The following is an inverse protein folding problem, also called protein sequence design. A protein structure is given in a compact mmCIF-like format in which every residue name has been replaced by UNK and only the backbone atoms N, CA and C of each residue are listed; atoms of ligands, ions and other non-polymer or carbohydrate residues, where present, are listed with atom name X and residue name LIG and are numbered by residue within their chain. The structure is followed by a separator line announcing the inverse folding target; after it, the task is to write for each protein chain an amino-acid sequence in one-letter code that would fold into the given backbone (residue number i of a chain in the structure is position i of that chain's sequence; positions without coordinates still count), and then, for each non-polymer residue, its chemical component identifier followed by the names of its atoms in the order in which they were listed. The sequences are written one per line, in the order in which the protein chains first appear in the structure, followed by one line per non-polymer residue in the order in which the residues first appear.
data_IF_429427193540
#
_entry.id   IF_429427193540
#
_cell.length_a   1.000
_cell.length_b   1.000
_cell.length_c   1.000
_cell.angle_alpha   90.00
_cell.angle_beta   90.00
_cell.angle_gamma   90.00
#
_symmetry.space_group_name_H-M   'P 1'
#
loop_
_entity.id
_entity.type
_entity.pdbx_description
1 polymer ?
#
# COMPACT_ATOMS: atom_id res chain seq x y z
N UNK A 1 3.09 25.07 14.13
CA UNK A 1 2.89 24.27 12.70
C UNK A 1 2.23 22.85 12.93
N UNK A 2 0.76 22.96 12.15
CA UNK A 2 0.08 22.04 12.38
C UNK A 2 -0.22 20.94 11.19
N UNK A 3 0.29 19.55 11.21
CA UNK A 3 0.94 18.76 10.28
C UNK A 3 -0.39 17.84 10.21
N UNK A 4 -0.98 17.03 9.51
CA UNK A 4 -1.64 16.40 8.80
C UNK A 4 -0.95 15.10 8.58
N UNK A 5 -1.40 14.14 8.57
CA UNK A 5 -0.68 12.32 7.90
C UNK A 5 -1.71 12.06 6.65
N UNK A 6 -1.68 11.13 6.07
CA UNK A 6 -2.56 10.28 4.89
C UNK A 6 -2.11 9.44 4.72
N UNK A 7 -2.76 7.97 5.22
CA UNK A 7 -1.77 7.04 4.64
C UNK A 7 -2.58 6.91 3.45
N UNK A 8 -1.87 6.28 2.05
CA UNK A 8 -2.21 6.06 1.10
C UNK A 8 -2.01 5.06 0.09
N UNK A 9 -2.06 4.68 -1.18
CA UNK A 9 -1.85 4.24 -1.82
C UNK A 9 -1.53 4.88 -2.92
N UNK A 10 -2.53 5.43 -3.60
CA UNK A 10 -2.28 6.74 -4.61
C UNK A 10 -2.13 5.49 -6.09
N UNK A 11 -2.89 4.57 -6.70
CA UNK A 11 -3.28 3.53 -7.37
C UNK A 11 -3.93 3.52 -8.48
N UNK A 12 -4.47 4.54 -9.68
CA UNK A 12 -3.33 6.09 -9.51
C UNK A 12 -3.60 7.01 -8.63
N UNK A 13 -3.30 7.94 -8.13
CA UNK A 13 -3.35 9.07 -7.78
C UNK A 13 -4.56 9.74 -8.63
N UNK A 14 -5.90 10.00 -8.48
CA UNK A 14 -6.71 10.59 -8.69
C UNK A 14 -7.81 12.09 -7.87
N UNK A 15 -8.96 12.58 -8.85
CA UNK A 15 -9.51 13.89 -8.16
C UNK A 15 -9.96 13.52 -6.76
N UNK A 16 -10.64 12.39 -6.43
CA UNK A 16 -10.60 11.86 -5.05
C UNK A 16 -9.48 11.95 -3.79
N UNK A 17 -8.57 11.79 -4.59
CA UNK A 17 -7.35 11.76 -3.42
C UNK A 17 -6.92 13.31 -3.33
N UNK A 18 -7.25 14.00 -4.38
CA UNK A 18 -6.95 15.61 -4.37
C UNK A 18 -8.12 16.08 -3.41
N UNK A 19 -9.36 15.67 -3.86
CA UNK A 19 -10.47 16.55 -2.83
C UNK A 19 -10.00 16.17 -1.26
N UNK A 20 -9.76 14.91 -1.00
CA UNK A 20 -9.09 14.44 0.21
C UNK A 20 -8.24 15.23 1.02
N UNK A 21 -6.79 15.50 0.00
CA UNK A 21 -6.03 16.14 0.74
C UNK A 21 -6.33 17.66 0.87
N UNK A 22 -7.28 18.04 0.01
CA UNK A 22 -7.71 19.74 -0.07
C UNK A 22 -8.38 19.73 1.11
N UNK A 23 -9.57 18.61 1.56
CA UNK A 23 -10.39 18.72 2.63
C UNK A 23 -9.74 19.10 4.18
N UNK A 24 -8.95 18.03 3.88
CA UNK A 24 -7.92 18.32 5.08
C UNK A 24 -7.56 19.28 5.52
N UNK A 25 -6.58 19.76 5.09
CA UNK A 25 -5.96 20.96 4.62
C UNK A 25 -7.28 22.28 5.39
N UNK A 26 -8.04 22.06 4.84
CA UNK A 26 -9.36 23.39 4.79
C UNK A 26 -10.01 23.10 6.35
N UNK A 27 -10.18 21.65 6.24
CA UNK A 27 -10.88 21.46 8.06
C UNK A 27 -9.96 21.43 9.01
N UNK A 28 -9.01 20.80 8.66
CA UNK A 28 -7.90 20.92 10.34
C UNK A 28 -7.74 22.24 10.16
N UNK A 29 -7.12 23.12 9.32
CA UNK A 29 -5.91 24.06 9.65
C UNK A 29 -4.61 23.57 9.34
N UNK A 30 -4.59 22.01 8.43
CA UNK A 30 -2.96 21.73 8.75
C UNK A 30 -2.49 22.78 7.68
N UNK A 31 -1.19 23.03 7.97
CA UNK A 31 0.03 24.11 7.23
C UNK A 31 0.66 22.92 6.23
N UNK A 32 0.80 21.34 6.70
CA UNK A 32 1.30 20.64 5.88
C UNK A 32 0.53 19.52 5.94
N UNK A 33 0.80 18.53 4.64
CA UNK A 33 0.18 17.08 4.37
C UNK A 33 1.24 16.62 4.50
N UNK A 34 1.34 15.18 5.00
CA UNK A 34 3.00 14.09 4.80
C UNK A 34 1.75 13.17 4.32
N UNK A 35 2.19 12.26 3.55
CA UNK A 35 1.13 11.21 2.42
C UNK A 35 2.72 10.21 3.10
N UNK A 36 1.57 9.46 3.64
CA UNK A 36 2.68 7.48 4.04
C UNK A 36 2.10 7.06 2.63
N UNK A 37 2.69 6.87 1.84
CA UNK A 37 2.45 5.78 0.40
C UNK A 37 2.72 4.14 0.36
N UNK A 38 2.15 3.24 0.19
CA UNK A 38 2.64 1.89 -0.04
C UNK A 38 3.74 1.80 -1.41
N UNK A 39 5.03 1.29 -1.34
CA UNK A 39 5.69 1.00 -2.24
C UNK A 39 4.87 0.71 -3.74
N UNK A 40 6.44 -0.22 -4.09
CA UNK A 40 5.87 -0.91 -5.59
C UNK A 40 4.61 -2.48 -5.57
N UNK A 41 4.30 -2.36 -4.23
CA UNK A 41 3.35 -2.89 -4.08
C UNK A 41 1.63 -2.71 -2.89
N UNK A 42 0.80 -2.73 -3.59
CA UNK A 42 -0.77 -2.15 -2.72
C UNK A 42 -0.84 -3.44 -1.84
N UNK A 43 -2.00 -2.57 -0.91
CA UNK A 43 -3.02 -3.78 0.02
C UNK A 43 -3.64 -4.82 -0.63
N UNK A 44 -4.08 -4.64 -1.71
CA UNK A 44 -4.96 -4.87 -2.12
C UNK A 44 -4.12 -6.73 -3.08
N UNK A 45 -3.06 -6.62 -2.62
CA UNK A 45 -2.17 -7.52 -3.37
C UNK A 45 -1.64 -7.58 -4.86
N UNK A 46 -1.71 -6.32 -5.20
CA UNK A 46 -1.18 -6.16 -6.66
C UNK A 46 0.08 -5.56 -6.76
N UNK A 47 0.77 -5.31 -7.86
CA UNK A 47 1.65 -4.26 -8.58
C UNK A 47 0.58 -2.90 -8.76
N UNK A 48 1.67 -1.87 -8.18
CA UNK A 48 0.70 -0.41 -8.33
C UNK A 48 0.89 0.08 -9.68
N UNK A 49 -0.16 0.68 -9.86
CA UNK A 49 -0.28 0.83 -11.09
C UNK A 49 0.62 1.66 -12.40
N UNK A 50 1.58 2.68 -11.57
CA UNK A 50 2.87 3.10 -11.64
C UNK A 50 4.15 2.85 -10.72
N UNK A 51 5.15 2.89 -10.80
CA UNK A 51 6.11 3.01 -10.02
C UNK A 51 5.68 3.68 -8.66
N UNK A 52 6.38 3.82 -7.47
CA UNK A 52 6.12 4.35 -6.40
C UNK A 52 7.03 5.82 -6.87
N UNK A 53 8.01 6.23 -7.13
CA UNK A 53 8.62 7.13 -7.52
C UNK A 53 7.78 8.21 -8.18
N UNK A 54 7.27 7.58 -10.02
CA UNK A 54 6.10 8.40 -10.53
C UNK A 54 4.77 8.40 -9.40
N UNK A 55 4.33 8.18 -8.75
CA UNK A 55 3.17 8.78 -8.01
C UNK A 55 3.93 9.15 -6.56
N UNK A 56 4.83 9.19 -6.29
CA UNK A 56 5.24 10.57 -5.22
C UNK A 56 5.32 11.46 -6.21
N UNK A 57 5.92 12.18 -7.37
CA UNK A 57 5.50 13.00 -8.22
C UNK A 57 4.28 13.63 -8.33
N UNK A 58 3.50 12.57 -9.08
CA UNK A 58 1.78 12.97 -8.88
C UNK A 58 1.54 13.09 -7.74
N UNK A 59 1.94 12.81 -6.56
CA UNK A 59 1.16 13.25 -5.52
C UNK A 59 1.60 14.57 -4.88
N UNK A 60 2.63 14.84 -5.41
CA UNK A 60 3.66 16.50 -4.54
C UNK A 60 3.06 17.34 -5.55
N UNK A 61 2.68 17.00 -7.16
CA UNK A 61 2.27 18.01 -8.02
C UNK A 61 0.54 18.05 -7.99
N UNK A 62 -0.02 17.00 -6.61
CA UNK A 62 -1.40 17.01 -6.46
C UNK A 62 -1.68 17.42 -5.17
N UNK A 63 -1.09 18.48 -4.68
CA UNK A 63 -1.13 18.52 -3.51
C UNK A 63 -0.88 18.24 -1.70
N UNK A 64 -0.16 16.66 -1.89
CA UNK A 64 0.72 16.37 -1.03
C UNK A 64 2.21 17.49 -0.91
N UNK A 65 2.52 17.37 0.48
CA UNK A 65 3.56 18.04 0.79
C UNK A 65 5.04 17.57 0.98
N UNK A 66 4.93 16.55 1.27
CA UNK A 66 5.52 15.47 1.58
C UNK A 66 5.29 14.07 1.44
N UNK A 67 6.11 13.05 0.47
CA UNK A 67 5.96 11.48 0.72
C UNK A 67 6.96 10.96 1.20
N UNK A 68 6.35 9.74 2.13
CA UNK A 68 7.09 8.60 2.51
C UNK A 68 6.56 7.23 2.28
N UNK A 69 7.16 6.79 2.23
CA UNK A 69 7.01 4.99 2.12
C UNK A 69 6.92 4.68 3.04
N UNK A 70 5.41 3.49 2.65
CA UNK A 70 4.98 2.47 3.52
C UNK A 70 5.41 1.34 3.02
N UNK A 71 6.80 0.56 4.43
CA UNK A 71 7.30 -0.33 3.74
C UNK A 71 6.43 -2.05 3.09
N UNK A 72 6.39 -2.48 1.93
CA UNK A 72 6.08 -3.43 1.80
C UNK A 72 5.05 -4.71 2.21
N UNK A 73 6.24 -4.97 3.16
CA UNK A 73 5.66 -5.73 4.55
C UNK A 73 4.55 -5.57 5.25
N UNK A 74 4.55 -4.11 4.99
CA UNK A 74 2.99 -3.39 5.79
C UNK A 74 1.96 -3.67 4.85
N UNK A 75 2.54 -3.24 3.57
CA UNK A 75 1.15 -2.55 2.59
C UNK A 75 1.11 -4.25 2.19
N UNK A 76 1.50 -5.19 2.75
CA UNK A 76 1.04 -6.38 1.92
C UNK A 76 0.31 -7.86 2.83
N UNK A 77 -0.34 -6.37 3.69
CA UNK A 77 -0.59 -7.27 4.91
C UNK A 77 -2.93 -6.78 5.19
N UNK A 78 -3.39 -7.46 5.68
CA UNK A 78 -4.88 -6.75 6.29
C UNK A 78 -5.10 -5.63 6.62
N UNK A 79 -5.91 -5.24 6.87
CA UNK A 79 -6.11 -3.88 7.20
C UNK A 79 -5.46 -3.65 8.65
N UNK A 80 -5.53 -4.60 9.61
CA UNK A 80 -5.02 -4.15 10.92
C UNK A 80 -3.64 -4.29 11.00
N UNK A 81 -2.79 -5.01 10.29
CA UNK A 81 -1.45 -4.63 10.20
C UNK A 81 -0.53 -3.23 9.12
N UNK A 82 -1.63 -3.31 8.25
CA UNK A 82 -1.55 -2.09 7.22
C UNK A 82 -1.93 -0.64 8.22
N UNK A 83 -3.05 -0.59 8.77
CA UNK A 83 -3.07 0.57 9.38
C UNK A 83 -1.89 0.91 10.99
N UNK A 84 -1.68 -0.32 11.12
CA UNK A 84 -0.76 -0.35 12.74
C UNK A 84 0.49 0.21 11.94
N UNK A 85 1.41 -0.60 11.40
CA UNK A 85 2.22 0.14 10.49
C UNK A 85 1.98 1.21 10.42
N UNK A 86 1.31 2.02 9.49
CA UNK A 86 1.28 3.10 9.06
C UNK A 86 0.81 4.02 9.86
N UNK A 87 0.47 3.98 11.40
CA UNK A 87 0.28 4.67 12.81
C UNK A 87 1.80 4.65 13.75
N UNK A 88 2.14 3.68 13.29
CA UNK A 88 3.86 3.51 14.13
C UNK A 88 4.77 4.31 13.29
N UNK A 89 4.85 4.27 11.82
CA UNK A 89 5.89 5.39 11.30
C UNK A 89 5.47 6.79 11.65
N UNK A 90 4.29 7.23 11.33
CA UNK A 90 3.98 8.43 11.23
C UNK A 90 3.77 9.37 13.63
N UNK A 91 3.64 8.14 14.36
CA UNK A 91 4.04 8.15 16.14
C UNK A 91 5.88 8.18 15.62
N UNK A 92 6.42 7.30 15.49
CA UNK A 92 7.90 7.53 14.93
C UNK A 92 8.06 9.02 14.57
N UNK A 93 7.65 9.25 13.52
CA UNK A 93 8.07 10.60 13.05
C UNK A 93 7.55 11.71 14.07
N UNK A 94 6.99 11.18 14.88
CA UNK A 94 6.74 12.70 16.12
C UNK A 94 6.73 14.20 16.24
N UNK A 95 6.26 14.30 14.61
CA UNK A 95 5.57 16.06 14.04
C UNK A 95 4.12 15.70 13.55
N UNK A 96 3.57 14.94 13.54
CA UNK A 96 2.34 14.76 13.06
C UNK A 96 1.11 15.45 14.25
N UNK A 97 0.41 16.46 14.27
CA UNK A 97 -0.70 15.77 15.06
C UNK A 97 -2.09 15.41 14.91
N UNK A 98 -2.04 15.00 13.57
CA UNK A 98 -3.74 14.66 12.67
C UNK A 98 -3.02 13.16 11.86
N UNK A 99 -4.24 12.40 12.17
CA UNK A 99 -3.98 11.41 11.30
C UNK A 99 -5.50 11.14 10.27
N UNK A 100 -5.82 11.90 9.26
CA UNK A 100 -6.89 11.90 8.35
C UNK A 100 -7.18 11.03 7.58
N UNK A 101 -8.43 10.13 7.08
CA UNK A 101 -8.25 9.18 6.57
C UNK A 101 -9.88 9.53 6.06
N UNK A 102 -9.98 8.65 4.32
CA UNK A 102 -11.42 8.80 3.93
C UNK A 102 -12.76 7.67 4.89
N UNK A 103 -13.97 8.08 4.99
CA UNK A 103 -14.94 6.69 5.18
C UNK A 103 -15.86 7.09 4.41
N UNK A 104 -16.89 6.11 3.93
CA UNK A 104 -17.92 5.71 3.11
C UNK A 104 -19.49 5.77 4.24
N UNK A 105 -19.59 5.20 5.40
CA UNK A 105 -20.18 5.23 6.25
C UNK A 105 -20.50 5.90 7.48
N UNK A 106 -21.75 6.34 7.86
CA UNK A 106 -22.38 7.93 8.76
C UNK A 106 -21.64 7.19 10.16
N UNK A 107 -21.34 5.74 10.31
CA UNK A 107 -20.96 5.39 11.99
C UNK A 107 -19.82 4.70 11.52
N UNK A 108 -18.33 4.31 12.55
CA UNK A 108 -17.42 3.21 12.50
C UNK A 108 -18.22 2.09 12.73
N UNK A 109 -18.19 0.76 11.80
CA UNK A 109 -18.22 -0.70 12.39
C UNK A 109 -17.82 -0.92 14.04
N UNK A 110 -19.24 -1.24 14.63
CA UNK A 110 -18.68 -1.91 15.84
C UNK A 110 -17.84 -3.57 15.38
N UNK A 111 -17.01 -3.35 16.69
CA UNK A 111 -16.33 -5.19 17.08
C UNK A 111 -17.62 -5.92 17.45
N UNK A 112 -17.33 -7.15 16.60
CA UNK A 112 -18.50 -8.33 17.38
C UNK A 112 -17.83 -8.52 18.57
N UNK A 113 -18.79 -9.05 19.59
CA UNK A 113 -18.53 -10.03 20.57
C UNK A 113 -17.86 -11.36 20.33
N UNK A 114 -18.72 -11.85 19.76
CA UNK A 114 -18.85 -12.85 19.32
C UNK A 114 -17.25 -13.58 17.78
N UNK A 115 -16.70 -12.27 17.81
CA UNK A 115 -15.63 -11.92 16.57
C UNK A 115 -13.97 -13.51 16.61
N UNK A 116 -14.15 -13.62 17.81
CA UNK A 116 -13.12 -14.90 17.95
C UNK A 116 -14.02 -16.72 17.19
N UNK A 117 -14.70 -16.44 17.76
CA UNK A 117 -15.98 -17.87 17.71
C UNK A 117 -15.89 -17.46 15.88
N UNK A 118 -16.44 -16.54 15.07
CA UNK A 118 -15.95 -16.47 13.73
C UNK A 118 -15.29 -17.10 13.30
N UNK A 119 -14.07 -16.32 13.74
CA UNK A 119 -12.24 -16.42 13.43
C UNK A 119 -12.68 -18.06 13.49
N UNK A 120 -12.91 -18.66 14.12
CA UNK A 120 -12.77 -20.32 14.71
C UNK A 120 -13.75 -20.76 13.52
N UNK A 121 -14.44 -20.25 12.70
CA UNK A 121 -15.19 -21.17 12.22
C UNK A 121 -14.90 -20.87 10.77
N UNK A 122 -14.19 -19.89 10.56
CA UNK A 122 -13.19 -19.40 8.90
C UNK A 122 -13.52 -18.42 8.41
N UNK A 123 -14.68 -17.68 8.85
CA UNK A 123 -14.86 -16.51 8.35
C UNK A 123 -13.48 -15.72 8.04
N UNK A 124 -13.68 -14.58 7.30
CA UNK A 124 -12.78 -13.28 6.85
C UNK A 124 -12.92 -12.61 7.81
N UNK A 125 -11.77 -12.05 8.20
CA UNK A 125 -11.15 -11.11 9.18
C UNK A 125 -12.08 -9.64 9.40
N UNK A 126 -12.29 -9.21 8.22
CA UNK A 126 -13.82 -8.08 8.44
C UNK A 126 -14.73 -8.68 8.95
N UNK A 127 -15.42 -9.50 7.94
CA UNK A 127 -16.59 -10.18 8.19
C UNK A 127 -16.75 -10.88 9.46
N UNK A 128 -15.91 -11.65 10.10
CA UNK A 128 -15.93 -11.88 11.77
C UNK A 128 -15.75 -10.84 12.93
N UNK A 129 -14.64 -10.01 12.39
CA UNK A 129 -14.62 -8.87 13.51
C UNK A 129 -15.07 -7.64 13.17
N UNK A 130 -16.22 -7.11 12.01
CA UNK A 130 -16.70 -5.91 11.92
C UNK A 130 -18.33 -6.41 11.86
N UNK A 131 -19.54 -5.64 12.28
CA UNK A 131 -20.59 -5.94 11.97
C UNK A 131 -21.28 -5.64 10.64
N UNK A 132 -21.27 -4.65 10.26
CA UNK A 132 -21.35 -4.03 8.60
C UNK A 132 -20.66 -3.58 8.25
N UNK A 133 -19.29 -3.49 7.55
CA UNK A 133 -18.18 -2.47 7.58
C UNK A 133 -18.04 -2.24 5.80
N UNK A 134 -17.97 -1.53 5.39
CA UNK A 134 -17.42 -0.95 4.15
C UNK A 134 -16.11 -0.98 3.99
N UNK A 135 -14.77 -1.69 3.01
CA UNK A 135 -13.67 -1.60 3.43
C UNK A 135 -12.83 -0.43 3.80
N UNK A 136 -13.75 1.02 3.42
CA UNK A 136 -12.90 2.33 3.92
C UNK A 136 -12.85 2.35 5.51
N UNK A 137 -14.38 1.95 5.78
CA UNK A 137 -14.70 1.75 7.43
C UNK A 137 -14.00 1.19 8.35
N UNK A 138 -13.82 0.05 7.79
CA UNK A 138 -12.58 -1.49 8.08
C UNK A 138 -11.21 -0.29 8.70
N UNK A 139 -10.88 0.04 7.27
CA UNK A 139 -9.88 0.85 7.81
C UNK A 139 -9.97 1.86 8.41
N UNK A 140 -10.70 2.62 8.94
CA UNK A 140 -10.59 4.08 9.59
C UNK A 140 -10.81 3.40 11.09
N UNK A 141 -11.74 2.30 11.31
CA UNK A 141 -11.70 1.64 12.64
C UNK A 141 -10.08 1.15 12.89
N UNK A 142 -9.58 0.32 12.08
CA UNK A 142 -8.13 -0.06 12.51
C UNK A 142 -7.14 1.17 12.62
N UNK A 143 -7.33 2.23 11.85
CA UNK A 143 -6.37 3.37 12.52
C UNK A 143 -6.56 4.26 13.96
N UNK A 144 -8.06 3.95 14.19
CA UNK A 144 -8.30 4.31 15.49
C UNK A 144 -7.82 3.34 16.43
N UNK A 145 -8.02 2.36 16.37
CA UNK A 145 -7.72 1.06 17.38
C UNK A 145 -5.94 1.35 17.11
N UNK A 146 -5.46 1.31 16.17
CA UNK A 146 -3.96 1.55 15.96
C UNK A 146 -3.63 2.45 16.86
N UNK A 147 -4.09 3.89 16.66
CA UNK A 147 -3.85 5.11 17.33
C UNK A 147 -3.50 4.92 18.80
N UNK A 148 -4.95 3.98 19.72
CA UNK A 148 -5.64 3.11 20.67
C UNK A 148 -3.96 2.37 21.43
N UNK A 149 -3.97 1.94 20.61
CA UNK A 149 -2.97 0.52 20.90
C UNK A 149 -1.47 1.12 21.04
N UNK A 150 -1.06 2.42 20.53
CA UNK A 150 0.24 2.51 20.66
C UNK A 150 0.37 3.69 21.01
N UNK A 151 -0.20 4.11 22.08
CA UNK A 151 -0.62 5.59 22.69
C UNK A 151 -0.11 6.54 22.01
N UNK A 152 -0.59 6.92 20.64
CA UNK A 152 0.03 7.63 20.08
C UNK A 152 -0.81 8.96 20.36
N UNK A 153 -0.50 10.16 20.31
CA UNK A 153 -1.15 11.42 20.45
C UNK A 153 -1.55 12.35 18.87
N UNK A 154 -2.03 11.20 18.03
CA UNK A 154 -2.66 11.61 16.44
C UNK A 154 -4.04 11.86 16.78
N UNK A 155 -3.95 13.00 16.78
CA UNK A 155 -5.86 13.05 16.54
C UNK A 155 -6.57 12.42 15.08
N UNK A 156 -7.41 11.05 15.40
CA UNK A 156 -7.93 11.19 14.06
C UNK A 156 -9.14 11.93 13.57
N UNK A 157 -8.95 11.92 12.39
CA UNK A 157 -9.54 13.15 11.33
C UNK A 157 -10.30 12.79 10.16
N UNK A 158 -11.75 12.56 9.89
CA UNK A 158 -12.06 11.77 8.81
C UNK A 158 -13.01 12.75 7.91
N UNK A 159 -12.95 12.10 6.66
CA UNK A 159 -13.64 12.80 5.30
C UNK A 159 -14.08 11.93 4.78
N UNK A 160 -15.72 12.37 4.54
CA UNK A 160 -16.19 11.99 3.07
C UNK A 160 -16.49 11.45 2.14
N UNK A 161 -16.16 10.20 1.62
CA UNK A 161 -15.90 10.31 0.46
C UNK A 161 -16.71 10.64 -0.35
N UNK A 162 -16.67 10.65 -1.52
CA UNK A 162 -17.22 10.96 -2.78
C UNK A 162 -17.49 9.90 -3.58
N UNK A 163 -18.15 8.77 -4.08
CA UNK A 163 -17.87 8.30 -4.29
C UNK A 163 -18.04 6.95 -4.26
N UNK A 164 -18.45 5.35 -4.14
CA UNK A 164 -18.05 4.17 -3.71
C UNK A 164 -17.26 3.63 -3.99
N UNK A 165 -16.05 2.77 -3.14
CA UNK A 165 -15.28 2.19 -3.07
C UNK A 165 -14.97 1.22 -4.49
N UNK A 166 -16.08 0.52 -4.35
CA UNK A 166 -16.19 -0.45 -5.36
C UNK A 166 -16.94 -0.14 -7.24
N UNK A 167 -17.50 1.20 -7.13
CA UNK A 167 -17.91 1.72 -8.31
C UNK A 167 -17.12 1.15 -9.53
N UNK A 168 -17.48 0.50 -10.70
CA UNK A 168 -17.21 0.35 -11.68
C UNK A 168 -17.33 1.65 -12.50
N UNK A 169 -17.75 2.63 -11.89
CA UNK A 169 -17.27 4.12 -12.52
C UNK A 169 -15.75 4.73 -12.62
N UNK A 170 -15.76 5.67 -13.01
CA UNK A 170 -14.49 6.57 -13.49
C UNK A 170 -13.77 7.40 -11.70
N UNK A 171 -14.79 7.29 -10.58
CA UNK A 171 -14.71 7.94 -9.26
C UNK A 171 -13.90 7.30 -8.55
N UNK A 172 -13.49 5.85 -8.92
CA UNK A 172 -12.77 4.93 -8.26
C UNK A 172 -11.42 4.48 -8.44
N UNK A 173 -10.52 4.44 -7.57
CA UNK A 173 -9.10 3.41 -8.57
C UNK A 173 -9.13 2.40 -9.13
N UNK A 174 -10.06 0.87 -8.90
CA UNK A 174 -10.29 0.24 -9.70
C UNK A 174 -11.49 0.41 -10.80
N UNK A 175 -12.32 1.51 -11.25
CA UNK A 175 -12.83 1.76 -12.19
C UNK A 175 -12.18 2.16 -12.88
N UNK A 176 -11.04 3.43 -12.74
CA UNK A 176 -9.79 4.31 -13.83
C UNK A 176 -8.87 2.84 -14.02
N UNK A 177 -8.73 1.76 -12.89
CA UNK A 177 -7.42 0.66 -13.60
C UNK A 177 -7.95 0.10 -14.63
N UNK A 178 -9.24 -0.51 -14.51
CA UNK A 178 -10.24 -1.14 -15.38
C UNK A 178 -10.73 -0.56 -16.95
N UNK A 179 -10.73 0.78 -16.91
CA UNK A 179 -11.21 1.64 -17.84
C UNK A 179 -9.28 2.02 -19.00
N UNK A 180 -8.54 1.89 -18.07
CA UNK A 180 -6.95 2.01 -18.17
C UNK A 180 -6.67 0.79 -19.67
N UNK A 181 -7.32 -0.14 -18.53
CA UNK A 181 -6.49 -1.82 -19.00
C UNK A 181 -7.58 -1.86 -20.48
N UNK A 182 -8.89 -1.04 -20.48
CA UNK A 182 -9.46 -1.24 -21.37
C UNK A 182 -9.15 -0.51 -22.72
N UNK A 183 -7.86 0.45 -22.91
CA UNK A 183 -7.05 1.37 -23.62
C UNK A 183 -8.23 2.87 -23.49
N UNK A 184 -8.74 3.05 -22.50
CA UNK A 184 -9.87 4.10 -22.63
C UNK A 184 -8.92 5.76 -21.75
N UNK A 185 -9.50 6.62 -22.38
CA UNK A 185 -8.70 7.69 -21.57
C UNK A 185 -9.05 8.11 -19.95
N UNK A 186 -8.03 8.15 -19.17
CA UNK A 186 -8.32 8.06 -18.04
C UNK A 186 -7.43 9.48 -17.33
N UNK A 187 -7.41 10.28 -18.63
CA UNK A 187 -7.19 11.80 -18.00
C UNK A 187 -7.58 13.17 -17.26
N UNK A 188 -9.21 12.79 -18.11
CA UNK A 188 -10.14 13.24 -17.69
C UNK A 188 -10.27 13.08 -16.08
N UNK A 189 -10.36 12.29 -15.11
CA UNK A 189 -10.50 12.02 -14.03
C UNK A 189 -9.33 11.90 -12.99
N UNK A 190 -8.04 12.64 -13.30
CA UNK A 190 -7.50 12.71 -12.88
C UNK A 190 -6.86 14.31 -12.24
N UNK A 191 -5.94 14.49 -11.26
CA UNK A 191 -5.52 16.07 -11.29
C UNK A 191 -4.53 15.92 -12.24
N UNK A 192 -4.22 17.83 -12.84
CA UNK A 192 -3.67 17.63 -14.31
C UNK A 192 -2.12 17.19 -13.80
N UNK A 193 -1.07 17.50 -12.78
CA UNK A 193 -0.24 16.88 -12.53
C UNK A 193 0.19 15.56 -12.42
N UNK A 194 -0.90 14.52 -11.83
CA UNK A 194 -1.32 13.35 -12.02
C UNK A 194 -0.98 12.75 -13.36
N UNK A 195 -2.14 13.48 -14.08
CA UNK A 195 -2.48 13.07 -15.88
C UNK A 195 -1.23 13.26 -16.76
N UNK A 196 -0.42 14.01 -16.30
CA UNK A 196 1.12 14.43 -17.17
C UNK A 196 1.91 13.39 -16.88
N UNK A 197 2.07 12.94 -15.43
CA UNK A 197 3.22 12.41 -15.07
C UNK A 197 3.04 10.26 -15.50
N UNK A 198 1.58 9.99 -15.69
CA UNK A 198 1.00 9.08 -16.22
C UNK A 198 1.37 9.08 -17.63
N UNK A 199 0.56 9.99 -18.59
CA UNK A 199 0.88 10.19 -19.90
C UNK A 199 2.38 10.24 -20.36
N UNK A 200 3.58 10.58 -18.94
CA UNK A 200 4.86 10.69 -19.36
C UNK A 200 5.63 9.23 -18.86
N UNK A 201 5.03 8.06 -18.38
CA UNK A 201 5.19 6.83 -17.87
C UNK A 201 4.38 6.08 -18.91
N UNK A 202 3.62 6.19 -19.21
CA UNK A 202 2.74 5.60 -20.54
C UNK A 202 3.81 5.34 -21.98
N UNK A 203 4.06 6.58 -22.12
CA UNK A 203 5.17 6.84 -23.47
C UNK A 203 6.41 6.16 -23.38
N UNK A 204 7.19 6.22 -21.94
CA UNK A 204 8.22 5.31 -21.67
C UNK A 204 7.99 4.05 -21.62
N UNK A 205 6.74 3.34 -21.85
CA UNK A 205 6.16 1.89 -21.38
C UNK A 205 6.74 1.55 -20.09
N UNK A 206 6.43 2.33 -18.88
CA UNK A 206 6.17 2.44 -17.71
C UNK A 206 5.09 2.00 -16.91
N UNK A 207 4.17 2.00 -17.57
CA UNK A 207 3.01 1.63 -17.09
C UNK A 207 1.84 1.28 -17.92
N UNK A 208 0.46 0.77 -17.72
CA UNK A 208 0.24 -0.28 -16.46
C UNK A 208 1.46 -1.45 -16.52
N UNK A 209 2.05 -2.24 -15.32
CA UNK A 209 2.08 -3.11 -15.59
C UNK A 209 1.41 -4.28 -16.27
N UNK A 210 1.96 -5.38 -16.49
CA UNK A 210 1.25 -6.49 -17.21
C UNK A 210 0.97 -7.83 -16.58
N UNK A 211 0.14 -8.12 -16.85
CA UNK A 211 -0.51 -9.37 -16.16
C UNK A 211 -0.14 -10.92 -15.94
N UNK A 212 0.10 -10.55 -17.33
CA UNK A 212 0.82 -12.11 -18.24
C UNK A 212 1.66 -12.04 -17.77
N UNK A 213 2.56 -11.44 -17.37
CA UNK A 213 4.00 -11.52 -16.69
C UNK A 213 4.22 -11.59 -15.46
N UNK A 214 3.20 -11.05 -14.65
CA UNK A 214 3.47 -11.02 -13.11
C UNK A 214 2.72 -12.47 -12.91
N UNK A 215 1.79 -13.09 -13.85
CA UNK A 215 1.16 -14.61 -13.46
C UNK A 215 2.58 -15.62 -13.65
N UNK A 216 3.18 -15.55 -15.27
CA UNK A 216 4.26 -16.21 -15.08
C UNK A 216 5.11 -16.29 -14.35
N UNK A 217 5.88 -15.14 -13.29
CA UNK A 217 6.70 -15.02 -12.33
C UNK A 217 6.09 -15.69 -10.93
N UNK A 218 5.08 -15.63 -10.79
CA UNK A 218 3.89 -15.83 -9.95
C UNK A 218 4.01 -17.43 -9.98
N UNK A 219 4.26 -18.30 -11.16
CA UNK A 219 4.02 -19.74 -10.80
C UNK A 219 5.03 -20.40 -11.36
N UNK A 220 5.96 -19.53 -12.13
CA UNK A 220 7.79 -19.83 -11.99
C UNK A 220 8.32 -19.99 -10.54
N UNK A 221 7.95 -19.31 -9.57
CA UNK A 221 8.27 -18.85 -8.43
C UNK A 221 7.93 -19.69 -7.64
N UNK A 222 6.38 -20.07 -7.62
CA UNK A 222 5.50 -21.06 -7.01
C UNK A 222 6.05 -22.85 -7.35
N UNK A 223 6.24 -23.06 -8.84
CA UNK A 223 6.27 -24.14 -8.93
C UNK A 223 8.24 -24.31 -8.80
N UNK A 224 9.06 -23.64 -8.45
CA UNK A 224 10.67 -23.65 -8.27
C UNK A 224 10.58 -23.93 -6.34
N UNK A 225 9.92 -23.33 -5.74
CA UNK A 225 9.24 -23.80 -4.55
C UNK A 225 8.93 -24.96 -3.89
N UNK A 226 9.32 -25.47 -2.88
CA UNK A 226 8.98 -27.22 -2.24
C UNK A 226 7.67 -26.47 -1.59
N UNK A 227 6.94 -27.52 -1.47
CA UNK A 227 5.62 -26.77 -0.35
C UNK A 227 6.25 -26.19 1.06
N UNK A 228 7.05 -27.21 1.73
CA UNK A 228 7.85 -26.41 2.77
C UNK A 228 8.32 -25.68 2.50
N UNK A 229 8.63 -24.85 1.81
CA UNK A 229 9.24 -23.37 1.31
C UNK A 229 8.42 -22.43 1.32
N UNK A 230 7.33 -23.19 0.61
CA UNK A 230 6.01 -22.10 0.27
C UNK A 230 5.00 -22.21 1.64
N UNK A 231 5.17 -22.84 2.89
CA UNK A 231 4.41 -22.94 3.73
C UNK A 231 5.24 -21.42 4.81
N UNK A 232 6.27 -21.13 4.71
CA UNK A 232 7.18 -20.72 4.95
C UNK A 232 6.89 -19.06 5.21
N UNK A 233 5.78 -18.82 3.79
CA UNK A 233 5.50 -17.61 3.19
C UNK A 233 4.70 -16.89 3.74
N UNK A 234 4.50 -15.78 4.18
CA UNK A 234 3.28 -14.99 4.64
C UNK A 234 2.17 -15.14 3.77
N UNK A 235 0.96 -15.37 4.78
CA UNK A 235 -0.11 -16.06 4.19
C UNK A 235 -0.59 -17.31 3.68
N UNK A 236 0.74 -18.40 3.64
CA UNK A 236 0.48 -19.63 3.59
C UNK A 236 -0.15 -20.97 4.89
N UNK A 237 -1.37 -20.26 4.87
CA UNK A 237 -1.99 -21.22 5.95
C UNK A 237 -2.85 -21.90 5.50
N UNK A 238 -3.50 -23.00 6.71
CA UNK A 238 -4.49 -24.33 6.35
C UNK A 238 -4.02 -24.77 5.22
N UNK A 239 -3.07 -25.19 4.21
CA UNK A 239 -2.89 -25.99 3.41
C UNK A 239 -2.82 -25.39 1.77
N UNK A 240 -3.08 -24.02 2.23
CA UNK A 240 -2.61 -23.16 1.02
C UNK A 240 -1.39 -23.68 -0.48
N UNK A 241 -0.80 -23.90 0.35
CA UNK A 241 1.09 -23.65 0.12
C UNK A 241 0.73 -25.22 -1.24
N UNK A 242 -0.38 -26.06 -0.88
CA UNK A 242 -0.22 -27.75 -1.64
C UNK A 242 -1.37 -27.05 -2.83
N UNK A 243 -2.20 -26.53 -2.57
CA UNK A 243 -3.46 -25.90 -3.44
C UNK A 243 -2.27 -24.73 -4.40
N UNK A 244 -2.05 -23.77 -3.71
CA UNK A 244 -1.05 -22.97 -5.15
C UNK A 244 0.10 -24.08 -5.65
N UNK A 245 0.64 -24.79 -5.11
CA UNK A 245 1.78 -25.63 -6.14
C UNK A 245 0.55 -26.61 -7.36
N UNK A 246 -1.11 -26.90 -7.33
CA UNK A 246 -1.32 -27.78 -7.59
C UNK A 246 -1.77 -26.90 -8.78
N UNK A 247 -2.65 -25.50 -8.32
CA UNK A 247 -3.39 -24.67 -8.99
C UNK A 247 -2.20 -23.93 -10.24
N UNK A 248 -1.04 -23.62 -9.90
CA UNK A 248 -0.04 -23.22 -10.76
C UNK A 248 0.55 -23.95 -11.65
N UNK A 249 0.62 -25.45 -11.89
CA UNK A 249 0.67 -26.35 -12.65
C UNK A 249 -0.91 -26.33 -13.84
N UNK A 250 -1.80 -26.03 -13.06
CA UNK A 250 -3.08 -26.04 -13.92
C UNK A 250 -3.99 -24.72 -14.68
N UNK A 251 -3.22 -23.80 -14.03
CA UNK A 251 -3.51 -22.65 -14.23
C UNK A 251 -2.88 -21.65 -15.70
N UNK A 252 -3.82 -21.07 -16.43
CA UNK A 252 -3.26 -20.43 -17.93
C UNK A 252 -3.16 -19.23 -17.41
N UNK A 253 -3.80 -18.31 -16.47
CA UNK A 253 -3.45 -17.14 -16.20
C UNK A 253 -4.09 -16.76 -14.71
N UNK A 254 -3.86 -15.73 -14.74
CA UNK A 254 -3.32 -14.77 -13.02
C UNK A 254 -5.29 -14.94 -12.25
N UNK A 255 -6.39 -15.08 -13.36
CA UNK A 255 -7.48 -14.71 -12.97
C UNK A 255 -8.05 -16.23 -12.37
N UNK A 256 -7.62 -17.22 -13.74
CA UNK A 256 -7.39 -18.60 -13.09
C UNK A 256 -7.16 -19.13 -12.12
N UNK A 257 -5.75 -18.65 -11.91
CA UNK A 257 -5.07 -19.13 -10.83
C UNK A 257 -5.26 -18.57 -9.55
N UNK A 258 -6.48 -17.47 -9.12
CA UNK A 258 -6.64 -16.75 -8.14
C UNK A 258 -8.51 -18.01 -8.03
N UNK A 259 -9.17 -18.14 -9.08
CA UNK A 259 -10.21 -18.84 -9.09
C UNK A 259 -10.04 -20.64 -8.49
N UNK A 260 -9.01 -21.28 -8.76
CA UNK A 260 -8.23 -22.17 -7.98
C UNK A 260 -8.10 -22.03 -6.87
N UNK A 261 -7.52 -20.98 -6.45
CA UNK A 261 -7.16 -20.57 -4.67
C UNK A 261 -8.29 -20.42 -3.77
N UNK A 262 -9.61 -20.14 -4.61
CA UNK A 262 -10.86 -19.30 -3.94
C UNK A 262 -11.54 -20.52 -2.90
N UNK A 263 -12.11 -20.14 -2.03
CA UNK A 263 -12.79 -20.80 -1.19
C UNK A 263 -13.56 -19.94 -0.33
N UNK A 264 -14.40 -20.22 0.75
CA UNK A 264 -15.07 -19.14 1.52
C UNK A 264 -14.48 -18.80 2.61
N UNK A 265 -13.23 -19.42 2.89
CA UNK A 265 -12.16 -18.56 3.72
C UNK A 265 -11.08 -18.01 3.39
N UNK A 266 -10.72 -17.93 1.88
CA UNK A 266 -9.79 -17.38 1.14
C UNK A 266 -10.53 -16.15 0.68
N UNK A 267 -11.20 -14.67 0.63
CA UNK A 267 -11.05 -13.82 0.33
C UNK A 267 -9.48 -13.66 -0.96
N UNK A 268 -10.38 -12.73 -2.27
CA UNK A 268 -9.51 -12.58 -3.13
C UNK A 268 -8.26 -11.69 -2.61
N UNK A 269 -8.89 -10.54 -2.34
CA UNK A 269 -7.33 -10.19 -1.25
C UNK A 269 -6.42 -10.54 -0.43
N UNK A 270 -6.80 -11.59 0.23
CA UNK A 270 -5.65 -12.55 0.70
C UNK A 270 -5.55 -13.37 0.01
N UNK A 271 -5.62 -14.36 -0.85
CA UNK A 271 -5.36 -14.60 -2.14
C UNK A 271 -4.32 -13.83 -2.91
N UNK A 272 -4.55 -12.95 -3.25
CA UNK A 272 -3.84 -11.75 -4.17
C UNK A 272 -2.34 -11.47 -3.54
N UNK A 273 -2.57 -10.87 -2.07
CA UNK A 273 -1.21 -10.89 -1.11
C UNK A 273 -0.56 -12.35 -0.98
N UNK A 274 -0.92 -13.30 -0.60
CA UNK A 274 -0.66 -13.99 -0.46
C UNK A 274 0.30 -14.57 -1.72
N UNK A 275 0.21 -14.60 -3.07
CA UNK A 275 0.47 -14.30 -4.46
C UNK A 275 1.98 -13.50 -4.61
N UNK A 276 1.48 -12.36 -3.88
CA UNK A 276 2.56 -11.53 -4.04
C UNK A 276 3.80 -11.56 -2.74
N UNK A 277 3.41 -12.41 -1.59
CA UNK A 277 4.61 -12.66 -0.56
C UNK A 277 5.68 -14.02 -0.97
N UNK A 278 4.48 -14.53 -1.97
CA UNK A 278 5.40 -16.08 -2.86
C UNK A 278 6.17 -15.82 -3.66
N UNK A 279 5.89 -14.59 -4.31
CA UNK A 279 6.30 -13.79 -5.38
C UNK A 279 7.30 -13.15 -5.46
N UNK A 280 7.88 -12.24 -3.82
CA UNK A 280 8.56 -11.96 -3.13
C UNK A 280 9.43 -12.26 -2.08
N UNK A 281 9.34 -13.49 -1.83
CA UNK A 281 9.88 -14.04 -0.74
C UNK A 281 9.71 -13.55 0.68
N UNK A 282 8.63 -13.12 1.07
CA UNK A 282 8.19 -12.73 2.15
C UNK A 282 7.53 -13.63 2.84
N UNK A 283 8.64 -13.65 4.38
CA UNK A 283 7.95 -14.92 5.02
C UNK A 283 7.30 -14.40 6.20
N UNK A 284 6.76 -15.79 7.20
CA UNK A 284 6.15 -15.23 8.25
C UNK A 284 6.66 -15.37 9.39
N UNK A 285 8.05 -15.28 9.40
CA UNK A 285 9.23 -14.52 10.62
C UNK A 285 9.11 -12.89 10.65
N UNK A 286 8.78 -12.77 9.11
CA UNK A 286 9.59 -10.96 9.10
C UNK A 286 8.53 -10.18 9.01
N UNK A 287 6.91 -11.09 8.97
CA UNK A 287 5.67 -10.53 9.17
C UNK A 287 5.68 -10.53 10.68
N UNK A 288 5.57 -11.50 11.27
CA UNK A 288 5.64 -11.60 12.73
C UNK A 288 6.47 -10.39 13.52
N UNK A 289 7.76 -10.46 12.99
CA UNK A 289 9.22 -9.77 13.79
C UNK A 289 8.67 -7.81 13.38
N UNK A 290 8.24 -7.83 12.11
CA UNK A 290 8.12 -6.11 11.81
C UNK A 290 6.26 -5.87 12.64
N UNK A 291 5.74 -7.00 12.94
CA UNK A 291 4.05 -6.58 13.62
C UNK A 291 4.47 -6.20 15.09
N UNK A 292 5.53 -6.93 15.50
CA UNK A 292 6.28 -6.81 16.56
C UNK A 292 6.73 -5.54 17.36
N UNK A 293 7.96 -5.45 16.64
CA UNK A 293 9.00 -4.52 16.64
C UNK A 293 8.73 -2.63 16.28
N UNK A 294 7.55 -3.05 15.16
CA UNK A 294 7.51 -1.52 14.33
C UNK A 294 8.46 -1.64 13.68
N UNK A 295 8.23 -0.39 12.96
CA UNK A 295 9.35 -0.05 11.46
C UNK A 295 10.72 0.31 12.16
N UNK A 296 12.03 -0.48 11.33
CA UNK A 296 13.09 0.66 12.23
C UNK A 296 13.57 1.63 11.52
N UNK A 297 13.01 2.11 10.32
CA UNK A 297 13.43 3.57 9.96
C UNK A 297 11.80 3.88 8.93
N UNK A 298 11.78 5.67 8.94
CA UNK A 298 11.11 6.29 7.92
C UNK A 298 11.65 6.97 6.99
N UNK A 299 11.51 6.03 5.53
CA UNK A 299 11.84 7.00 4.12
C UNK A 299 11.35 8.05 3.23
N UNK A 300 11.79 9.07 3.35
CA UNK A 300 11.36 10.26 2.62
C UNK A 300 11.34 9.82 0.91
N UNK A 301 10.53 9.99 0.33
CA UNK A 301 10.18 9.42 -1.23
C UNK A 301 10.72 10.68 -1.95
N UNK A 302 10.05 11.53 -1.37
CA UNK A 302 10.06 13.08 -1.80
C UNK A 302 9.15 14.54 -1.32
N UNK A 303 9.47 15.66 -1.42
CA UNK A 303 9.48 16.85 -0.50
C UNK A 303 8.95 17.88 -1.93
N UNK A 304 7.95 18.79 -1.53
CA UNK A 304 7.60 20.18 -2.38
C UNK A 304 8.99 21.05 -2.08
N UNK A 305 9.70 21.83 -3.10
CA UNK A 305 10.79 23.22 -2.76
C UNK A 305 10.12 23.81 -1.80
N UNK A 306 9.34 24.34 -1.82
CA UNK A 306 8.45 25.30 -0.78
C UNK A 306 8.70 24.78 0.26
N UNK A 307 8.50 23.53 0.77
CA UNK A 307 8.40 22.64 2.32
C UNK A 307 9.58 21.87 2.42
N UNK A 308 11.02 22.11 2.03
CA UNK A 308 12.34 21.39 2.19
C UNK A 308 12.64 21.32 3.73
N UNK A 309 12.05 22.56 4.37
CA UNK A 309 11.65 22.44 5.87
C UNK A 309 11.34 21.50 6.85
N UNK A 310 10.53 20.99 6.41
CA UNK A 310 9.77 19.29 6.84
C UNK A 310 11.14 18.25 7.08
N UNK A 311 11.75 18.56 6.22
CA UNK A 311 13.15 17.06 5.77
C UNK A 311 13.76 17.72 7.78
N UNK A 312 14.39 18.36 7.88
CA UNK A 312 15.06 19.02 8.67
C UNK A 312 14.07 18.89 10.38
N UNK A 313 13.03 19.30 10.04
CA UNK A 313 12.00 18.98 11.22
C UNK A 313 11.98 17.61 11.42
N UNK A 314 10.88 16.41 10.58
CA UNK A 314 11.38 15.24 10.50
C UNK A 314 12.34 14.56 11.06
N UNK A 315 13.52 14.97 10.40
CA UNK A 315 14.94 14.48 10.88
C UNK A 315 15.34 14.23 12.22
N UNK A 316 14.96 15.97 12.97
CA UNK A 316 15.17 15.81 14.27
C UNK A 316 14.10 15.68 15.11
N UNK A 317 12.82 15.37 14.58
CA UNK A 317 11.95 14.75 15.94
C UNK A 317 11.37 13.70 15.73
N UNK A 318 12.08 12.85 15.01
CA UNK A 318 12.06 11.30 14.82
C UNK A 318 12.62 10.34 15.65
N UNK A 319 11.44 9.47 16.35
CA UNK A 319 11.81 8.53 17.27
C UNK A 319 12.88 7.39 16.68
N UNK A 320 12.67 7.64 15.56
CA UNK A 320 13.47 5.96 14.78
C UNK A 320 14.24 6.57 13.78
N UNK A 321 15.36 6.32 12.74
CA UNK A 321 15.79 6.70 12.26
C UNK A 321 15.06 7.06 10.57
N UNK A 322 15.66 8.44 10.16
CA UNK A 322 14.82 8.93 8.97
C UNK A 322 15.68 9.37 7.78
N UNK A 323 15.48 8.57 7.08
CA UNK A 323 16.36 8.73 5.67
C UNK A 323 15.93 9.15 4.61
N UNK A 324 16.54 10.08 3.55
CA UNK A 324 16.15 10.38 1.94
C UNK A 324 17.08 9.67 1.20
N UNK A 325 18.05 8.77 1.21
CA UNK A 325 19.06 8.30 0.78
C UNK A 325 19.16 6.88 0.86
N UNK A 326 18.70 6.44 -0.54
CA UNK A 326 18.76 4.74 -1.04
C UNK A 326 19.43 4.21 -0.09
N UNK A 327 20.91 4.74 -0.82
CA UNK A 327 22.49 4.57 -0.37
C UNK A 327 23.07 4.30 0.55
N UNK A 328 22.52 5.43 2.10
CA UNK A 328 22.31 5.44 3.40
C UNK A 328 21.17 3.91 3.70
N UNK A 329 20.49 3.50 3.04
CA UNK A 329 19.56 2.54 3.84
C UNK A 329 19.96 1.20 3.26
N UNK A 330 20.50 1.11 2.40
CA UNK A 330 21.63 0.08 1.75
C UNK A 330 22.42 -0.34 2.98
N UNK A 331 22.82 0.55 3.68
CA UNK A 331 23.52 0.37 4.89
C UNK A 331 23.32 0.13 6.16
N UNK A 332 21.96 0.56 6.86
CA UNK A 332 21.61 0.86 7.57
C UNK A 332 19.90 -0.08 7.94
N UNK A 333 19.56 -0.51 6.98
CA UNK A 333 17.98 -0.40 6.38
C UNK A 333 17.55 -2.07 6.78
N UNK A 334 19.02 -3.01 7.01
CA UNK A 334 18.45 -4.33 7.00
C UNK A 334 17.63 -5.01 6.22
N UNK A 335 17.30 -5.81 6.76
CA UNK A 335 16.14 -6.70 6.12
C UNK A 335 15.15 -6.19 5.60
N UNK A 336 14.72 -5.41 5.66
CA UNK A 336 13.45 -4.30 5.82
C UNK A 336 13.62 -3.98 4.36
N UNK A 337 14.77 -3.15 4.53
CA UNK A 337 15.12 -2.51 3.23
C UNK A 337 15.56 -3.19 1.85
N UNK A 338 16.39 -4.33 2.54
CA UNK A 338 16.72 -5.56 1.39
C UNK A 338 15.32 -5.96 0.24
N UNK A 339 14.01 -6.50 1.11
CA UNK A 339 12.69 -6.32 0.86
C UNK A 339 12.08 -5.51 0.05
N UNK A 340 12.52 -4.05 0.22
CA UNK A 340 11.93 -3.00 -0.56
C UNK A 340 12.49 -3.18 -1.96
N UNK A 341 13.48 -3.31 -1.91
CA UNK A 341 14.70 -2.88 -2.92
C UNK A 341 14.21 -4.63 -3.95
N UNK A 342 14.09 -5.73 -3.48
CA UNK A 342 13.84 -7.16 -4.18
C UNK A 342 12.13 -6.55 -4.82
N UNK A 343 11.44 -5.70 -4.03
CA UNK A 343 10.01 -5.47 -4.77
C UNK A 343 10.14 -4.79 -5.80
N UNK A 344 10.83 -3.92 -5.45
CA UNK A 344 11.15 -2.72 -6.82
C UNK A 344 11.49 -2.93 -7.71
N UNK A 345 12.62 -4.11 -7.54
CA UNK A 345 13.08 -5.03 -8.88
C UNK A 345 12.41 -5.33 -9.30
N UNK A 346 11.64 -6.74 -8.86
CA UNK A 346 10.48 -7.48 -9.11
C UNK A 346 9.74 -6.83 -10.31
N UNK A 347 9.15 -5.81 -9.47
CA UNK A 347 8.27 -4.50 -10.29
C UNK A 347 8.69 -4.01 -11.50
N UNK A 348 10.21 -3.78 -11.73
CA UNK A 348 10.48 -3.30 -12.64
C UNK A 348 10.33 -4.69 -13.77
N UNK A 349 10.70 -5.91 -13.68
CA UNK A 349 10.20 -6.62 -14.98
C UNK A 349 8.80 -6.79 -15.10
N UNK A 350 7.81 -6.30 -14.80
CA UNK A 350 6.17 -6.33 -14.93
C UNK A 350 5.81 -5.38 -15.69
N UNK A 351 7.14 -4.59 -16.08
CA UNK A 351 6.70 -3.28 -16.65
C UNK A 351 6.40 -3.55 -18.45
N UNK A 352 5.98 -3.18 -19.50
CA UNK A 352 5.89 -3.24 -20.96
C UNK A 352 6.96 -2.98 -21.56
N UNK A 353 7.84 -2.31 -20.78
CA UNK A 353 9.26 -2.15 -20.84
C UNK A 353 10.45 -2.15 -19.81
N UNK A 354 10.69 -3.66 -19.76
CA UNK A 354 11.34 -4.07 -18.25
C UNK A 354 12.35 -3.05 -17.84
N UNK A 355 12.23 -2.37 -16.68
CA UNK A 355 13.66 -1.88 -16.34
C UNK A 355 15.21 -2.51 -15.46
N UNK A 356 15.76 -1.33 -15.48
CA UNK A 356 16.59 -2.10 -14.72
C UNK A 356 16.64 -2.43 -13.05
N UNK A 357 17.06 -3.36 -12.46
CA UNK A 357 17.39 -3.42 -10.90
C UNK A 357 18.11 -2.35 -10.51
N UNK A 358 18.34 -1.71 -9.12
CA UNK A 358 18.97 -0.92 -8.49
C UNK A 358 17.69 0.16 -8.21
N UNK A 359 16.52 0.61 -8.59
CA UNK A 359 16.25 2.15 -8.81
C UNK A 359 16.34 2.75 -7.18
N UNK A 360 15.90 1.47 -6.19
CA UNK A 360 16.11 2.29 -4.59
C UNK A 360 17.40 3.35 -4.41
N UNK A 361 18.61 2.29 -5.37
CA UNK A 361 20.17 2.66 -5.00
C UNK A 361 20.04 4.12 -5.54
N UNK A 362 19.53 4.09 -7.08
CA UNK A 362 19.64 5.69 -8.16
C UNK A 362 18.97 6.22 -8.31
N UNK A 363 17.66 6.25 -7.37
CA UNK A 363 16.80 7.23 -7.56
C UNK A 363 16.98 8.16 -6.39
N UNK A 364 16.82 9.29 -6.75
CA UNK A 364 17.48 10.08 -5.19
C UNK A 364 15.73 10.57 -4.67
N UNK A 365 15.86 11.91 -3.35
CA UNK A 365 14.97 12.76 -3.13
C UNK A 365 14.36 13.24 -4.02
N UNK A 366 13.18 13.43 -4.44
CA UNK A 366 11.97 14.08 -5.33
C UNK A 366 11.87 15.27 -4.49
N UNK A 367 12.25 16.12 -5.39
CA UNK A 367 12.01 17.65 -4.84
C UNK A 367 11.25 18.47 -6.49
N UNK A 368 10.38 18.63 -6.05
CA UNK A 368 9.25 19.72 -6.86
C UNK A 368 8.93 20.98 -6.73
#
# INVERSE_FOLDING_TARGET
MRIAGIIAEYNPFHKGHAYHIGQTRLQTGAESIICLMSGSFVQRGEPAFMDKFARTRAALLSGADMVLELPVIYSLQAARYFALGGVRIFNGLSVLSILSFGREGQSLPNIREDALSRLKRGESYPSAVYDAALPNDVLAAEYIRGIEETGSDLEPFWIKRRGAHDSSGLDSALGIRRAAAAGEDITGVLPDGSAEVLKAQMALGRAPWQEDVLFRLVCARARALSAQALSALSGADEGLEYRLKRAAEQAASLEELISLLKSKRYTRARICRFLMCVLLGIEKRQTALYNTSGPPYIRCLGVRREKRDLLSLCARSSRIPFYTSGAELKREGGELFEMEMRATDIYELLLPKPGRGGRDMTEGLIVL
#
